data_IF_363578849208
#
_entry.id   IF_363578849208
#
_cell.length_a   1.000
_cell.length_b   1.000
_cell.length_c   1.000
_cell.angle_alpha   90.00
_cell.angle_beta   90.00
_cell.angle_gamma   90.00
#
_symmetry.space_group_name_H-M   'P 1'
#
loop_
_entity.id
_entity.type
_entity.pdbx_description
1 polymer ?
#
# COMPACT_ATOMS: atom_id res chain seq x y z
N UNK A 1 33.86 -0.80 -8.08
CA UNK A 1 32.35 -1.83 -8.46
C UNK A 1 31.65 -1.38 -7.25
N UNK A 2 32.34 -1.24 -6.30
CA UNK A 2 31.11 -1.35 -5.21
C UNK A 2 29.86 0.01 -5.28
N UNK A 3 30.36 1.19 -5.92
CA UNK A 3 29.23 2.47 -5.66
C UNK A 3 28.10 1.89 -6.41
N UNK A 4 28.01 1.36 -7.50
CA UNK A 4 26.91 0.17 -8.24
C UNK A 4 25.96 -0.90 -7.49
N UNK A 5 26.73 -1.52 -6.57
CA UNK A 5 26.38 -2.13 -5.43
C UNK A 5 25.28 -2.12 -4.90
N UNK A 6 26.17 -0.65 -3.94
CA UNK A 6 25.40 0.22 -3.00
C UNK A 6 24.05 0.79 -3.34
N UNK A 7 24.25 1.24 -4.83
CA UNK A 7 22.86 2.09 -5.49
C UNK A 7 21.87 0.94 -6.42
N UNK A 8 22.30 -0.03 -6.50
CA UNK A 8 21.10 -1.44 -6.29
C UNK A 8 20.14 -1.69 -5.12
N UNK A 9 21.16 -2.08 -4.05
CA UNK A 9 20.71 -2.32 -2.79
C UNK A 9 19.76 -1.05 -2.52
N UNK A 10 20.37 0.15 -2.42
CA UNK A 10 18.96 1.21 -1.84
C UNK A 10 18.03 1.09 -2.78
N UNK A 11 18.04 1.08 -3.77
CA UNK A 11 17.11 1.20 -4.99
C UNK A 11 15.65 -0.04 -4.47
N UNK A 12 16.74 -1.04 -4.32
CA UNK A 12 15.97 -2.61 -3.81
C UNK A 12 14.76 -2.18 -2.31
N UNK A 13 15.32 -1.61 -1.71
CA UNK A 13 15.21 -1.07 -0.60
C UNK A 13 14.14 0.05 -0.80
N UNK A 14 14.15 0.91 -1.53
CA UNK A 14 13.06 1.62 -1.26
C UNK A 14 11.95 1.24 -2.59
N UNK A 15 12.31 0.43 -3.36
CA UNK A 15 10.57 -0.35 -4.26
C UNK A 15 10.25 -1.08 -2.63
N UNK A 16 10.86 -1.36 -1.95
CA UNK A 16 10.06 -2.68 -1.03
C UNK A 16 9.38 -1.51 0.04
N UNK A 17 10.11 -0.45 0.68
CA UNK A 17 9.23 0.32 1.40
C UNK A 17 8.12 1.19 0.53
N UNK A 18 8.41 1.49 -0.57
CA UNK A 18 7.25 2.25 -1.52
C UNK A 18 6.21 1.24 -1.66
N UNK A 19 6.35 -0.41 -1.99
CA UNK A 19 5.19 -1.33 -2.09
C UNK A 19 4.74 -1.51 -0.91
N UNK A 20 5.40 -1.41 0.22
CA UNK A 20 4.70 -1.74 1.50
C UNK A 20 3.90 -0.76 2.03
N UNK A 21 4.27 0.29 1.41
CA UNK A 21 3.60 1.98 2.39
C UNK A 21 2.26 2.11 1.31
N UNK A 22 2.39 1.63 0.08
CA UNK A 22 0.76 1.32 -1.30
C UNK A 22 0.45 0.25 -0.25
N UNK A 23 0.47 -0.56 -0.05
CA UNK A 23 -0.76 -1.38 0.47
C UNK A 23 -1.17 -1.49 2.10
N UNK A 24 -0.44 -0.18 2.85
CA UNK A 24 -1.14 0.06 3.74
C UNK A 24 -2.83 0.12 4.62
N UNK A 25 -3.76 0.54 3.14
CA UNK A 25 -5.05 0.90 3.64
C UNK A 25 -5.80 -0.88 3.50
N UNK A 26 -4.56 -1.39 2.29
CA UNK A 26 -5.33 -2.66 2.36
C UNK A 26 -5.15 -4.04 3.55
N UNK A 27 -3.69 -3.62 4.12
CA UNK A 27 -3.14 -4.55 5.38
C UNK A 27 -3.94 -4.25 6.68
N UNK A 28 -4.18 -2.44 6.48
CA UNK A 28 -4.82 -2.10 7.71
C UNK A 28 -6.69 -2.77 7.04
N UNK A 29 -7.12 -3.05 6.75
CA UNK A 29 -8.41 -3.65 5.90
C UNK A 29 -8.98 -5.45 6.26
N UNK A 30 -7.70 -6.03 6.11
CA UNK A 30 -7.73 -7.07 6.56
C UNK A 30 -7.30 -7.50 8.15
N UNK A 31 -6.30 -6.58 8.59
CA UNK A 31 -6.16 -6.65 10.30
C UNK A 31 -7.50 -6.51 10.79
N UNK A 32 -8.06 -5.73 10.53
CA UNK A 32 -9.12 -5.45 11.11
C UNK A 32 -10.46 -6.01 10.33
N UNK A 33 -10.53 -7.33 9.79
CA UNK A 33 -10.98 -8.22 9.41
C UNK A 33 -12.48 -7.44 8.60
N UNK A 34 -12.29 -6.62 8.07
CA UNK A 34 -14.06 -5.98 7.40
C UNK A 34 -14.21 -6.98 6.47
N UNK A 35 -15.80 -6.63 5.85
CA UNK A 35 -16.41 -7.41 5.20
C UNK A 35 -16.07 -7.04 4.09
N UNK A 36 -15.59 -5.86 3.95
CA UNK A 36 -15.57 -4.71 2.75
C UNK A 36 -13.89 -5.05 1.96
N UNK A 37 -13.16 -5.75 3.27
CA UNK A 37 -11.96 -5.91 2.74
C UNK A 37 -11.72 -6.24 1.29
N UNK A 38 -12.18 -7.39 0.66
CA UNK A 38 -12.31 -7.37 -1.14
C UNK A 38 -12.27 -5.83 -1.75
N UNK A 39 -13.54 -5.11 -1.27
CA UNK A 39 -13.61 -3.90 -2.05
C UNK A 39 -12.35 -2.78 -1.58
N UNK A 40 -11.92 -3.13 -0.46
CA UNK A 40 -10.73 -1.87 -0.10
C UNK A 40 -9.49 -2.01 -1.19
N UNK A 41 -9.34 -3.49 -0.76
CA UNK A 41 -8.13 -4.24 -2.24
C UNK A 41 -8.33 -3.71 -3.75
N UNK A 42 -9.52 -3.86 -4.30
CA UNK A 42 -9.74 -3.75 -5.35
C UNK A 42 -9.66 -2.22 -5.74
N UNK A 43 -10.05 -1.51 -4.64
CA UNK A 43 -9.96 0.43 -4.77
C UNK A 43 -8.35 0.63 -4.91
N UNK A 44 -7.46 0.27 -3.64
CA UNK A 44 -6.11 0.25 -3.59
C UNK A 44 -5.16 -0.42 -5.03
N UNK A 45 -5.86 -1.45 -5.43
CA UNK A 45 -5.17 -2.02 -6.80
C UNK A 45 -5.83 -1.16 -7.94
N UNK A 46 -6.75 -0.95 -8.03
CA UNK A 46 -7.29 -0.01 -9.43
C UNK A 46 -6.45 1.41 -9.18
N UNK A 47 -7.40 2.12 -8.38
CA UNK A 47 -6.95 3.84 -7.79
C UNK A 47 -5.62 3.98 -7.00
N UNK A 48 -5.29 3.23 -6.47
CA UNK A 48 -3.89 3.38 -5.22
C UNK A 48 -2.87 4.38 -5.88
N UNK A 49 -2.53 4.02 -7.38
CA UNK A 49 -2.07 4.93 -7.71
C UNK A 49 -2.21 6.64 -7.70
N UNK A 50 -3.46 6.65 -7.69
CA UNK A 50 -3.47 8.20 -7.38
C UNK A 50 -3.90 8.37 -5.98
N UNK A 51 -3.50 9.43 -5.41
CA UNK A 51 -2.86 9.93 -4.13
C UNK A 51 -4.71 9.63 -3.78
N UNK A 52 -5.68 10.22 -4.23
CA UNK A 52 -7.06 10.24 -3.92
C UNK A 52 -7.53 8.65 -3.91
N UNK A 53 -7.57 7.85 -4.45
CA UNK A 53 -8.11 6.25 -4.54
C UNK A 53 -7.17 5.78 -3.25
N UNK A 54 -6.17 6.66 -3.10
CA UNK A 54 -5.09 5.70 -2.15
C UNK A 54 -5.79 6.19 -0.64
N UNK A 55 -6.29 7.61 -0.86
CA UNK A 55 -6.71 7.94 0.58
C UNK A 55 -8.08 7.36 0.84
N UNK A 56 -8.77 7.00 -0.04
CA UNK A 56 -10.36 6.77 -0.04
C UNK A 56 -10.34 5.25 0.82
N UNK A 57 -9.51 4.44 -0.08
CA UNK A 57 -9.25 2.93 0.73
C UNK A 57 -8.47 3.02 1.78
N UNK A 58 -7.81 3.93 2.66
CA UNK A 58 -7.82 4.40 3.79
C UNK A 58 -8.42 4.51 4.63
N UNK A 59 -9.53 5.84 4.53
CA UNK A 59 -10.35 6.19 5.36
C UNK A 59 -11.78 4.86 5.58
N UNK A 60 -11.89 4.28 4.14
CA UNK A 60 -12.80 3.13 4.08
C UNK A 60 -12.08 2.25 5.03
N UNK A 61 -10.83 1.78 5.39
CA UNK A 61 -9.78 0.58 6.13
C UNK A 61 -10.13 1.15 7.50
N UNK A 62 -9.77 2.77 7.79
CA UNK A 62 -10.47 2.90 9.10
C UNK A 62 -11.26 3.14 9.23
N UNK A 63 -12.22 3.49 9.37
CA UNK A 63 -13.89 3.78 9.13
C UNK A 63 -14.73 2.50 9.86
N UNK A 64 -14.76 3.06 11.49
CA UNK A 64 -15.71 2.07 12.17
C UNK A 64 -16.62 1.66 11.91
N UNK A 65 -16.95 0.88 12.04
CA UNK A 65 -18.85 0.06 11.57
C UNK A 65 -19.36 0.30 12.65
#
# INVERSE_FOLDING_TARGET
MDSAASLGLAGILLLVVGIAAYFIPTIIAFKKERDNKVSILALNLLLGWSLIGWVVSLVWALKEA
#
